data_IF_232247622037
#
_entry.id   IF_232247622037
#
_cell.length_a   1.000
_cell.length_b   1.000
_cell.length_c   1.000
_cell.angle_alpha   90.00
_cell.angle_beta   90.00
_cell.angle_gamma   90.00
#
_symmetry.space_group_name_H-M   'P 1'
#
loop_
_entity.id
_entity.type
_entity.pdbx_description
1 polymer ?
#
# COMPACT_ATOMS: atom_id res chain seq x y z
N UNK A 1 16.18 -1.98 0.32
CA UNK A 1 16.21 -2.14 -1.22
C UNK A 1 15.56 -0.73 -1.79
N UNK A 2 16.15 -0.43 -3.10
CA UNK A 2 16.07 0.36 -3.85
C UNK A 2 15.15 0.59 -4.78
N UNK A 3 15.03 1.81 -4.67
CA UNK A 3 14.00 2.03 -6.21
C UNK A 3 14.38 3.33 -6.53
N UNK A 4 13.40 3.38 -8.04
CA UNK A 4 13.37 4.44 -8.78
C UNK A 4 11.56 5.32 -8.77
N UNK A 5 11.79 6.34 -8.54
CA UNK A 5 10.64 7.44 -8.52
C UNK A 5 9.87 8.06 -9.46
N UNK A 6 9.23 8.33 -9.74
CA UNK A 6 8.76 9.76 -10.99
C UNK A 6 7.53 9.98 -10.71
N UNK A 7 7.42 11.34 -10.97
CA UNK A 7 6.05 12.03 -10.62
C UNK A 7 5.45 11.89 -12.44
N UNK A 8 6.39 11.55 -13.47
CA UNK A 8 6.39 11.88 -14.41
C UNK A 8 7.11 13.51 -15.02
N UNK A 9 7.47 14.34 -14.04
CA UNK A 9 8.18 15.85 -14.46
C UNK A 9 10.07 15.35 -14.21
N UNK A 10 9.71 14.86 -12.84
CA UNK A 10 11.23 13.97 -12.17
C UNK A 10 11.14 12.81 -11.82
N UNK A 11 13.11 12.41 -11.68
CA UNK A 11 13.01 11.45 -11.31
C UNK A 11 13.70 11.11 -10.20
N UNK A 12 13.79 10.50 -9.08
CA UNK A 12 14.92 10.33 -8.03
C UNK A 12 14.91 9.19 -7.56
N UNK A 13 16.02 8.53 -6.41
CA UNK A 13 16.35 7.53 -5.86
C UNK A 13 15.58 7.56 -4.93
N UNK A 14 14.71 6.39 -4.26
CA UNK A 14 14.32 5.84 -3.09
C UNK A 14 14.83 4.74 -2.97
N UNK A 15 14.89 4.36 -1.36
CA UNK A 15 15.35 3.05 -0.13
C UNK A 15 14.50 2.96 0.70
N UNK A 16 13.79 1.88 1.35
CA UNK A 16 13.31 1.16 1.56
C UNK A 16 14.68 0.63 2.78
N UNK A 17 14.24 0.92 4.20
CA UNK A 17 15.22 0.48 4.95
C UNK A 17 14.69 0.03 6.11
N UNK A 18 15.09 -0.43 7.50
CA UNK A 18 14.83 -1.12 8.27
C UNK A 18 13.65 -1.67 8.67
N UNK A 19 13.21 -2.43 7.94
CA UNK A 19 11.66 -2.83 7.80
C UNK A 19 11.46 -3.93 8.59
N UNK A 20 10.25 -3.93 9.16
CA UNK A 20 9.78 -5.22 10.02
C UNK A 20 8.34 -5.96 9.78
N UNK A 21 8.24 -7.12 9.94
CA UNK A 21 6.85 -7.91 9.48
C UNK A 21 6.41 -8.38 11.25
N UNK A 22 5.28 -8.12 10.92
CA UNK A 22 4.32 -8.45 12.36
C UNK A 22 3.05 -9.11 12.04
N UNK A 23 3.26 -10.06 10.95
CA UNK A 23 2.27 -10.71 10.70
C UNK A 23 1.31 -10.36 9.72
N UNK A 24 -0.01 -9.52 10.39
CA UNK A 24 -0.83 -9.11 9.28
C UNK A 24 -0.54 -7.78 8.81
N UNK A 25 0.98 -7.23 9.58
CA UNK A 25 1.17 -5.46 8.94
C UNK A 25 2.51 -5.57 9.24
N UNK A 26 3.09 -4.43 8.91
CA UNK A 26 4.32 -4.17 8.37
C UNK A 26 5.23 -2.50 8.64
N UNK A 27 6.22 -2.46 9.13
CA UNK A 27 6.71 -1.32 9.27
C UNK A 27 7.80 -1.09 8.52
N UNK A 28 8.33 0.21 8.36
CA UNK A 28 9.36 0.32 7.28
C UNK A 28 9.43 1.75 7.23
N UNK A 29 11.13 2.17 7.13
CA UNK A 29 11.72 3.01 7.05
C UNK A 29 11.89 3.36 5.23
N UNK A 30 11.65 4.83 4.83
CA UNK A 30 12.05 5.05 3.36
C UNK A 30 12.77 6.36 3.19
N UNK A 31 13.77 6.28 2.79
CA UNK A 31 14.61 7.22 2.29
C UNK A 31 14.73 7.99 0.75
N UNK A 32 13.96 8.88 0.25
CA UNK A 32 14.01 9.48 -0.86
C UNK A 32 13.76 10.88 -0.88
N UNK A 33 14.84 11.78 -1.90
CA UNK A 33 14.78 12.95 -1.94
C UNK A 33 15.25 13.82 -1.10
N UNK A 34 15.84 13.32 0.66
CA UNK A 34 16.47 13.85 1.56
C UNK A 34 15.39 13.71 2.67
N UNK A 35 14.32 13.57 2.09
CA UNK A 35 12.96 12.73 3.37
C UNK A 35 13.37 11.60 3.79
N UNK A 36 12.94 11.30 5.32
CA UNK A 36 12.98 10.19 5.72
C UNK A 36 11.50 10.01 6.02
N UNK A 37 10.63 9.05 6.22
CA UNK A 37 9.36 8.44 6.08
C UNK A 37 8.96 7.16 6.82
N UNK A 38 8.54 7.44 7.80
CA UNK A 38 8.28 6.04 8.74
C UNK A 38 6.82 5.49 8.23
N UNK A 39 6.55 4.34 7.73
CA UNK A 39 5.60 3.77 7.30
C UNK A 39 5.12 2.35 7.97
N UNK A 40 3.70 2.66 8.21
CA UNK A 40 3.14 1.74 8.92
C UNK A 40 1.98 0.88 8.20
N UNK A 41 1.99 -0.27 7.54
CA UNK A 41 0.82 -0.44 6.53
C UNK A 41 0.57 -1.87 7.09
N UNK A 42 -0.65 -2.24 6.66
CA UNK A 42 -1.25 -3.98 6.95
C UNK A 42 -2.89 -3.56 6.45
N UNK A 43 -2.95 -5.17 6.17
CA UNK A 43 -4.06 -6.18 5.75
C UNK A 43 -5.60 -5.25 6.50
N UNK A 44 -6.52 -4.92 5.68
CA UNK A 44 -7.45 -4.56 6.32
C UNK A 44 -8.73 -5.49 5.63
N UNK A 45 -9.99 -5.02 5.40
CA UNK A 45 -11.31 -6.11 5.50
C UNK A 45 -11.35 -5.64 4.24
N UNK A 46 -11.99 -6.92 3.26
CA UNK A 46 -12.56 -6.88 1.88
C UNK A 46 -10.99 -6.44 0.96
N UNK A 47 -9.86 -6.94 0.87
CA UNK A 47 -9.05 -6.75 0.36
C UNK A 47 -8.22 -5.43 0.27
N UNK A 48 -8.63 -4.69 1.23
CA UNK A 48 -7.93 -2.84 1.36
C UNK A 48 -6.89 -3.46 2.35
N UNK A 49 -6.17 -2.38 2.42
CA UNK A 49 -4.85 -2.18 3.10
C UNK A 49 -5.10 -0.63 3.99
N UNK A 50 -4.71 -0.59 5.10
CA UNK A 50 -4.37 0.16 5.98
C UNK A 50 -2.64 1.56 5.77
N UNK A 51 -2.61 2.55 5.82
CA UNK A 51 -1.67 2.85 5.77
C UNK A 51 -1.32 4.45 6.88
N UNK A 52 -0.61 4.36 7.23
CA UNK A 52 -0.46 4.79 8.24
C UNK A 52 1.33 5.70 7.79
N UNK A 53 1.66 6.90 8.41
CA UNK A 53 2.73 7.86 8.14
C UNK A 53 2.69 8.90 9.29
N UNK A 54 3.26 8.28 10.11
CA UNK A 54 3.13 9.58 11.63
C UNK A 54 4.11 10.34 11.20
N UNK A 55 4.90 10.61 10.60
CA UNK A 55 5.85 11.66 10.49
C UNK A 55 5.26 12.85 9.53
N UNK A 56 4.22 12.65 8.69
CA UNK A 56 3.18 13.80 8.28
C UNK A 56 1.57 13.36 9.19
N UNK A 57 1.69 12.98 9.90
CA UNK A 57 -0.04 12.52 10.94
C UNK A 57 -1.13 12.29 9.61
N UNK A 58 -0.15 11.01 8.35
CA UNK A 58 -1.23 10.69 7.53
C UNK A 58 -2.02 9.84 7.58
N UNK A 59 -2.82 8.92 7.22
CA UNK A 59 -3.37 8.19 7.19
C UNK A 59 -4.40 7.66 6.29
N UNK A 60 -4.25 6.34 5.36
CA UNK A 60 -5.75 6.51 4.70
C UNK A 60 -5.96 4.73 3.99
N UNK A 61 -6.93 4.21 3.58
CA UNK A 61 -7.10 3.33 3.11
C UNK A 61 -6.63 3.14 1.86
N UNK A 62 -6.03 1.98 0.92
CA UNK A 62 -6.07 2.43 -0.50
C UNK A 62 -6.47 0.31 -1.03
N UNK A 63 -6.75 -0.07 -2.45
CA UNK A 63 -6.56 -0.99 -2.21
C UNK A 63 -5.86 -2.23 -2.62
N UNK A 64 -4.79 -1.89 -3.62
CA UNK A 64 -4.32 -2.95 -3.93
C UNK A 64 -2.63 -1.74 -3.57
N UNK A 65 -1.46 -2.65 -3.23
CA UNK A 65 -0.33 -1.69 -2.73
C UNK A 65 0.23 -1.74 -4.36
N UNK A 66 0.23 -2.57 -5.50
CA UNK A 66 0.87 -2.26 -6.55
C UNK A 66 0.35 -1.01 -7.53
N UNK A 67 -0.98 -0.90 -7.65
CA UNK A 67 -1.05 0.94 -8.23
C UNK A 67 -0.34 1.87 -7.73
N UNK A 68 0.63 2.22 -8.29
CA UNK A 68 1.69 3.45 -7.79
C UNK A 68 1.07 4.26 -8.30
N UNK A 69 0.17 4.41 -9.25
CA UNK A 69 0.02 6.08 -9.72
C UNK A 69 -1.07 6.83 -8.64
N UNK A 70 -1.88 5.86 -8.71
CA UNK A 70 -3.26 5.85 -7.51
C UNK A 70 -3.16 6.03 -6.24
N UNK A 71 -2.19 5.31 -5.98
CA UNK A 71 -1.62 5.63 -4.63
C UNK A 71 -0.71 6.76 -4.15
N UNK A 72 -0.02 7.59 -5.40
CA UNK A 72 0.57 8.21 -5.06
C UNK A 72 0.02 9.40 -5.11
N UNK A 73 -1.40 9.63 -5.68
CA UNK A 73 -2.30 10.94 -5.86
C UNK A 73 -2.84 11.07 -4.49
N UNK A 74 -3.45 9.84 -3.76
CA UNK A 74 -4.02 9.70 -2.62
C UNK A 74 -3.22 9.98 -1.83
N UNK A 75 -1.77 9.41 -1.43
CA UNK A 75 -1.13 9.58 -0.12
C UNK A 75 -0.44 10.84 -0.31
N UNK A 76 -0.25 11.41 -1.58
CA UNK A 76 0.54 12.97 -1.53
C UNK A 76 -0.90 14.03 -1.28
N UNK A 77 -1.89 13.89 -1.84
CA UNK A 77 -2.73 14.40 -1.34
C UNK A 77 -3.16 14.56 0.54
N UNK A 78 -3.04 13.15 1.16
CA UNK A 78 -3.28 12.95 2.62
C UNK A 78 -1.94 13.52 3.15
N UNK A 79 -0.74 14.11 2.52
CA UNK A 79 0.63 14.03 3.08
C UNK A 79 0.96 15.35 2.87
N UNK A 80 -0.30 16.12 2.04
CA UNK A 80 0.07 17.56 1.28
C UNK A 80 1.16 17.61 0.64
N UNK A 81 2.02 16.38 0.10
CA UNK A 81 3.30 16.67 -0.86
C UNK A 81 3.62 15.47 -1.70
N UNK A 82 3.32 15.94 -2.85
CA UNK A 82 3.61 15.44 -4.35
C UNK A 82 4.36 13.71 -4.51
N UNK A 83 5.88 14.64 -3.84
CA UNK A 83 6.45 13.69 -4.24
C UNK A 83 7.04 12.87 -3.32
N UNK A 84 7.05 13.25 -1.77
CA UNK A 84 6.65 11.67 -0.74
C UNK A 84 5.29 11.04 -0.91
N UNK A 85 4.82 11.78 -1.73
CA UNK A 85 3.38 10.50 -1.63
C UNK A 85 3.84 9.72 -2.97
N UNK A 86 4.38 10.34 -4.10
CA UNK A 86 5.40 9.13 -4.68
C UNK A 86 6.13 7.71 -4.25
N UNK A 87 6.90 8.97 -3.48
CA UNK A 87 8.16 7.59 -2.64
C UNK A 87 7.43 6.78 -2.35
N UNK A 88 5.86 6.80 -1.27
CA UNK A 88 5.73 6.10 -0.30
C UNK A 88 4.92 5.10 -1.56
N UNK A 89 4.62 5.63 -2.48
CA UNK A 89 3.71 4.43 -3.12
C UNK A 89 4.42 3.54 -4.08
N UNK A 90 5.50 4.22 -4.14
CA UNK A 90 6.53 3.17 -4.95
C UNK A 90 7.23 2.40 -4.31
N UNK A 91 7.40 2.82 -2.74
CA UNK A 91 8.06 1.86 -1.92
C UNK A 91 7.44 0.98 -1.18
N UNK A 92 5.63 0.79 -1.79
CA UNK A 92 4.84 -0.26 -1.15
C UNK A 92 4.52 -1.13 -2.24
N UNK A 93 4.90 -0.37 -3.56
CA UNK A 93 4.82 -1.72 -4.61
C UNK A 93 6.18 -2.50 -4.83
N UNK A 94 7.32 -2.10 -4.41
CA UNK A 94 8.35 -2.62 -4.76
C UNK A 94 8.70 -3.82 -2.85
N UNK A 95 8.42 -2.84 -1.90
CA UNK A 95 8.16 -4.30 -1.03
C UNK A 95 6.83 -5.18 -1.27
N UNK A 96 5.76 -5.01 -2.11
CA UNK A 96 4.73 -6.12 -2.06
C UNK A 96 5.02 -7.31 -2.89
N UNK A 97 6.37 -6.93 -3.72
CA UNK A 97 6.92 -7.50 -5.30
C UNK A 97 7.93 -8.17 -4.58
N UNK A 98 8.69 -7.86 -3.75
CA UNK A 98 10.01 -8.07 -3.28
C UNK A 98 9.52 -9.02 -1.85
N UNK A 99 8.63 -8.85 -1.29
CA UNK A 99 7.75 -10.05 0.12
C UNK A 99 6.82 -10.97 -0.68
N UNK A 100 6.34 -10.49 -2.21
CA UNK A 100 5.91 -11.44 -2.37
C UNK A 100 4.14 -11.41 -1.98
N UNK A 101 3.72 -10.42 -1.35
CA UNK A 101 2.92 -10.09 -1.01
C UNK A 101 1.22 -10.78 -1.99
N UNK A 102 0.55 -11.58 -1.47
CA UNK A 102 -0.99 -11.81 -2.04
C UNK A 102 -1.96 -10.66 -1.56
N UNK A 103 -2.35 -10.18 -2.59
CA UNK A 103 -3.45 -9.57 -2.37
C UNK A 103 -5.04 -10.00 -2.40
N UNK A 104 -6.28 -9.76 -2.06
CA UNK A 104 -7.00 -10.67 -1.48
C UNK A 104 -7.65 -9.75 -2.43
N UNK A 105 -8.62 -10.05 -2.98
CA UNK A 105 -9.63 -10.25 -4.35
C UNK A 105 -11.01 -9.80 -3.25
N UNK A 106 -11.35 -8.37 -3.15
CA UNK A 106 -12.48 -7.74 -2.48
C UNK A 106 -14.08 -9.00 -2.55
N UNK A 107 -13.90 -8.89 -4.17
CA UNK A 107 -14.83 -9.69 -4.36
C UNK A 107 -14.96 -11.34 -4.19
N UNK A 108 -14.08 -12.03 -4.23
CA UNK A 108 -14.16 -13.10 -3.33
C UNK A 108 -13.76 -13.17 -2.08
N UNK A 109 -13.13 -12.01 -1.73
CA UNK A 109 -13.62 -12.22 -0.33
C UNK A 109 -14.76 -12.31 0.54
N UNK A 110 -15.64 -10.88 -0.67
CA UNK A 110 -16.98 -11.38 -0.14
C UNK A 110 -17.90 -12.50 -0.41
N UNK A 111 -17.86 -13.02 -0.92
CA UNK A 111 -18.50 -14.36 -2.09
C UNK A 111 -17.74 -15.54 -1.06
N UNK A 112 -16.48 -15.57 -0.49
CA UNK A 112 -16.84 -16.12 0.54
C UNK A 112 -16.96 -16.23 2.23
N UNK A 113 -17.29 -14.99 2.41
CA UNK A 113 -18.24 -14.57 3.38
C UNK A 113 -19.50 -14.87 3.16
N UNK A 114 -20.15 -14.98 2.31
CA UNK A 114 -21.80 -15.35 1.54
C UNK A 114 -21.76 -16.61 1.37
N UNK A 115 -20.78 -17.20 1.10
CA UNK A 115 -20.68 -18.57 1.37
C UNK A 115 -20.75 -19.16 2.67
N UNK A 116 -19.59 -19.02 2.97
CA UNK A 116 -19.92 -19.35 4.95
C UNK A 116 -21.14 -18.80 5.74
N UNK A 117 -21.98 -17.76 5.45
CA UNK A 117 -23.39 -17.75 5.86
C UNK A 117 -24.30 -18.20 5.32
N UNK A 118 -24.03 -19.56 4.36
CA UNK A 118 -25.27 -20.27 3.80
C UNK A 118 -25.95 -19.83 2.74
N UNK A 119 -25.21 -18.20 1.79
CA UNK A 119 -26.06 -17.79 0.86
C UNK A 119 -25.41 -18.85 -0.71
N UNK A 120 -26.25 -19.22 -1.44
CA UNK A 120 -25.93 -19.93 -2.97
C UNK A 120 -26.05 -18.80 -3.88
N UNK A 121 -25.22 -19.16 -4.73
CA UNK A 121 -25.67 -18.96 -6.57
C UNK A 121 -26.74 -18.52 -6.84
N UNK A 122 -27.18 -17.45 -7.68
CA UNK A 122 -28.73 -17.60 -8.08
C UNK A 122 -28.32 -18.48 -9.01
N UNK A 123 -27.27 -18.83 -10.04
CA UNK A 123 -26.92 -19.42 -11.15
C UNK A 123 -26.77 -20.57 -11.29
N UNK A 124 -27.00 -21.45 -9.88
CA UNK A 124 -26.96 -22.72 -9.87
C UNK A 124 -28.00 -23.97 -10.34
N UNK A 125 -28.91 -23.41 -10.67
CA UNK A 125 -30.45 -23.38 -10.48
C UNK A 125 -31.14 -23.95 -12.18
#
# INVERSE_FOLDING_TARGET
MEFNCSNGKTTWQGKIKNYKEYGNHYSLDISARGSGISLYFGQASFGQWFICIPDWNAGLIIGDLRQVSYNAEKIGVAMENDYDGHSVAKALFVFAETKKIQEKDATQEYLDILKAAGFKNIDEG
#
